data_IF_384199315453
#
_entry.id   IF_384199315453
#
_cell.length_a   1.000
_cell.length_b   1.000
_cell.length_c   1.000
_cell.angle_alpha   90.00
_cell.angle_beta   90.00
_cell.angle_gamma   90.00
#
_symmetry.space_group_name_H-M   'P 1'
#
loop_
_entity.id
_entity.type
_entity.pdbx_description
1 polymer ?
#
# COMPACT_ATOMS: atom_id res chain seq x y z
N UNK A 1 15.96 7.96 -5.43
CA UNK A 1 16.18 7.53 -6.89
C UNK A 1 16.97 8.33 -7.56
N UNK A 2 16.88 9.46 -7.52
CA UNK A 2 17.65 10.72 -8.44
C UNK A 2 18.90 10.23 -8.27
N UNK A 3 19.97 9.22 -7.07
CA UNK A 3 21.35 8.88 -7.36
C UNK A 3 21.27 8.02 -7.71
N UNK A 4 20.36 6.76 -8.09
CA UNK A 4 20.41 5.95 -8.25
C UNK A 4 20.13 5.94 -10.16
N UNK A 5 19.83 6.85 -10.69
CA UNK A 5 19.61 7.30 -12.18
C UNK A 5 21.08 7.93 -12.63
N UNK A 6 21.48 9.08 -12.15
CA UNK A 6 22.70 9.65 -12.53
C UNK A 6 23.93 7.99 -12.21
N UNK A 7 23.98 7.29 -11.48
CA UNK A 7 24.53 6.03 -11.61
C UNK A 7 23.77 5.29 -13.02
N UNK A 8 22.98 5.17 -13.47
CA UNK A 8 22.43 4.37 -14.59
C UNK A 8 22.91 5.37 -15.89
N UNK A 9 22.86 7.03 -15.72
CA UNK A 9 23.30 7.59 -16.61
C UNK A 9 25.09 7.23 -17.05
N UNK A 10 25.17 6.95 -15.74
CA UNK A 10 27.53 6.38 -16.69
C UNK A 10 27.42 5.48 -16.74
N UNK A 11 26.68 4.16 -16.41
CA UNK A 11 27.34 3.13 -16.97
C UNK A 11 26.18 3.07 -18.20
N UNK A 12 25.19 3.41 -18.58
CA UNK A 12 24.36 3.00 -20.28
C UNK A 12 23.73 4.02 -20.55
N UNK A 13 24.38 5.79 -20.35
CA UNK A 13 24.03 6.80 -20.30
C UNK A 13 22.95 7.63 -20.59
N UNK A 14 22.85 8.62 -21.05
CA UNK A 14 21.76 9.86 -20.39
C UNK A 14 20.41 9.48 -20.97
N UNK A 15 20.10 9.03 -21.89
CA UNK A 15 18.60 8.52 -22.63
C UNK A 15 18.54 7.19 -21.66
N UNK A 16 19.23 6.01 -21.25
CA UNK A 16 18.63 4.99 -20.54
C UNK A 16 18.55 5.33 -18.76
N UNK A 17 18.99 6.52 -18.70
CA UNK A 17 18.77 7.20 -17.46
C UNK A 17 17.13 8.06 -17.65
N UNK A 18 16.87 8.65 -18.49
CA UNK A 18 15.78 8.85 -18.47
C UNK A 18 14.77 8.21 -19.09
N UNK A 19 14.58 7.15 -19.95
CA UNK A 19 13.92 5.70 -19.80
C UNK A 19 13.74 5.09 -18.64
N UNK A 20 15.03 4.88 -17.66
CA UNK A 20 14.66 4.36 -15.84
C UNK A 20 13.66 5.11 -15.04
N UNK A 21 13.61 6.51 -15.59
CA UNK A 21 12.88 7.40 -14.46
C UNK A 21 11.23 7.57 -14.82
N UNK A 22 11.27 6.91 -16.28
CA UNK A 22 9.67 6.31 -17.22
C UNK A 22 9.33 5.34 -16.77
N UNK A 23 9.82 4.44 -16.58
CA UNK A 23 9.68 3.13 -15.93
C UNK A 23 9.20 2.80 -14.57
N UNK A 24 10.11 3.83 -13.87
CA UNK A 24 9.97 3.99 -12.59
C UNK A 24 8.74 4.41 -11.89
N UNK A 25 8.66 5.62 -12.60
CA UNK A 25 7.45 6.58 -12.40
C UNK A 25 6.06 5.76 -12.77
N UNK A 26 6.03 5.11 -14.03
CA UNK A 26 5.02 4.32 -14.43
C UNK A 26 4.48 3.40 -13.70
N UNK A 27 5.17 2.58 -12.85
CA UNK A 27 4.73 1.63 -11.71
C UNK A 27 3.96 1.75 -10.77
N UNK A 28 3.02 1.48 -10.76
CA UNK A 28 1.69 1.63 -9.62
C UNK A 28 1.95 1.03 -8.32
N UNK A 29 3.12 0.18 -7.72
CA UNK A 29 3.40 -0.60 -6.75
C UNK A 29 4.44 0.23 -6.14
N UNK A 30 5.61 1.13 -7.15
CA UNK A 30 6.55 2.18 -6.85
C UNK A 30 5.70 3.57 -6.03
N UNK A 31 4.77 3.90 -6.86
CA UNK A 31 3.93 5.69 -6.34
C UNK A 31 3.15 5.36 -5.66
N UNK A 32 2.53 4.09 -5.62
CA UNK A 32 1.28 4.10 -4.68
C UNK A 32 2.06 3.68 -2.65
N UNK A 33 3.03 2.63 -2.78
CA UNK A 33 4.07 2.70 -1.73
C UNK A 33 4.63 3.47 -1.25
N UNK A 34 5.09 4.37 -2.05
CA UNK A 34 5.95 5.61 -1.25
C UNK A 34 5.59 5.82 -0.48
N UNK A 35 4.56 6.83 -0.55
CA UNK A 35 3.37 7.63 0.98
C UNK A 35 3.22 6.59 2.02
N UNK A 36 3.73 5.13 2.04
CA UNK A 36 3.30 4.18 2.98
C UNK A 36 4.25 3.93 3.74
N UNK A 37 4.12 3.83 5.12
CA UNK A 37 5.27 3.51 6.34
C UNK A 37 5.05 1.80 6.18
N UNK A 38 5.83 1.27 5.47
CA UNK A 38 5.70 -0.41 5.43
C UNK A 38 7.34 0.19 5.89
N UNK A 39 7.86 -1.15 6.53
CA UNK A 39 8.86 -1.25 6.96
C UNK A 39 9.92 -1.73 5.20
N UNK A 40 9.22 -2.56 4.40
CA UNK A 40 9.83 -2.88 2.99
C UNK A 40 10.05 -1.14 2.21
N UNK A 41 9.50 -0.12 2.48
CA UNK A 41 9.53 0.90 1.56
C UNK A 41 10.59 1.71 2.27
N UNK A 42 10.15 1.94 3.56
CA UNK A 42 11.41 2.68 4.01
C UNK A 42 12.86 2.22 4.16
N UNK A 43 13.20 0.68 3.79
CA UNK A 43 14.09 -0.47 3.54
C UNK A 43 14.35 -0.01 2.35
N UNK A 44 13.59 0.40 1.28
CA UNK A 44 13.50 0.81 -0.21
C UNK A 44 14.35 1.45 -0.92
N UNK A 45 14.44 2.65 -0.07
CA UNK A 45 15.63 3.89 -0.38
C UNK A 45 17.06 4.02 -0.15
N UNK A 46 17.13 3.29 1.41
CA UNK A 46 18.35 2.37 1.48
C UNK A 46 19.30 1.82 0.79
N UNK A 47 18.62 0.82 0.82
CA UNK A 47 18.30 -0.33 -0.16
C UNK A 47 19.17 -0.04 -1.91
N UNK A 48 17.85 0.97 -2.22
CA UNK A 48 18.20 1.47 -3.56
C UNK A 48 19.53 2.82 -3.44
N UNK A 49 19.98 3.55 -2.37
CA UNK A 49 21.02 4.11 -2.45
C UNK A 49 22.38 2.97 -2.09
N UNK A 50 22.24 2.41 -1.63
CA UNK A 50 23.36 0.94 -1.41
C UNK A 50 23.70 0.68 -2.96
N UNK A 51 22.37 -0.07 -3.72
CA UNK A 51 22.51 -0.76 -4.75
C UNK A 51 22.87 0.26 -5.75
N UNK A 52 22.69 1.43 -6.04
CA UNK A 52 23.45 3.05 -6.60
C UNK A 52 24.81 2.87 -6.49
N UNK A 53 25.86 2.31 -5.35
CA UNK A 53 27.03 2.65 -4.94
C UNK A 53 27.79 1.30 -5.52
N UNK A 54 27.47 -0.11 -6.18
CA UNK A 54 27.40 -1.19 -6.49
C UNK A 54 27.00 -0.96 -8.58
N UNK A 55 26.44 0.03 -8.83
CA UNK A 55 26.73 0.10 -10.71
C UNK A 55 28.21 -0.42 -11.19
N UNK A 56 28.21 -0.82 -12.12
CA UNK A 56 29.72 -0.87 -12.97
C UNK A 56 29.84 0.21 -13.44
N UNK A 57 30.65 1.58 -12.57
CA UNK A 57 30.76 2.69 -13.29
C UNK A 57 32.17 3.06 -13.33
N UNK A 58 33.20 3.56 -13.80
CA UNK A 58 34.66 3.79 -14.03
C UNK A 58 35.15 4.27 -12.81
N UNK A 59 34.73 4.50 -11.59
CA UNK A 59 35.60 5.50 -10.67
C UNK A 59 35.47 4.62 -9.41
N UNK A 60 36.90 4.33 -8.99
CA UNK A 60 36.89 4.02 -7.37
C UNK A 60 35.92 3.01 -6.60
N UNK A 61 36.04 1.89 -7.13
CA UNK A 61 34.71 0.72 -6.91
C UNK A 61 35.12 0.41 -5.49
N UNK A 62 36.02 0.34 -4.86
CA UNK A 62 36.10 -0.17 -3.27
C UNK A 62 35.06 0.67 -2.39
N UNK A 63 35.61 1.83 -1.74
CA UNK A 63 35.14 2.61 -1.23
C UNK A 63 33.53 2.50 -1.18
N UNK A 64 33.10 2.68 -2.53
CA UNK A 64 31.72 2.72 -2.91
C UNK A 64 30.78 1.26 -2.62
N UNK A 65 31.71 0.27 -2.68
CA UNK A 65 31.19 -1.34 -2.63
C UNK A 65 31.34 -1.23 -1.20
N UNK A 66 32.09 -1.08 -0.23
CA UNK A 66 32.00 -1.49 1.39
C UNK A 66 31.14 -0.22 1.45
N UNK A 67 30.93 0.89 1.01
CA UNK A 67 29.58 1.95 1.45
C UNK A 67 28.27 0.48 1.70
N UNK A 68 28.23 0.13 -0.02
CA UNK A 68 27.26 -0.20 -0.10
C UNK A 68 26.44 -1.27 0.53
N UNK A 69 27.70 -2.30 0.65
CA UNK A 69 27.73 -3.65 1.80
C UNK A 69 26.79 -3.23 3.14
N UNK A 70 27.84 -1.80 3.83
CA UNK A 70 27.81 -1.53 5.33
C UNK A 70 26.43 -0.99 5.48
N UNK A 71 25.79 -0.34 4.12
CA UNK A 71 24.36 0.34 4.33
C UNK A 71 23.01 -0.90 4.17
N UNK A 72 23.38 -2.01 2.95
CA UNK A 72 22.53 -3.41 3.19
C UNK A 72 22.81 -3.86 4.58
N UNK A 73 23.78 -3.73 5.36
CA UNK A 73 23.49 -4.40 6.38
C UNK A 73 23.00 -3.73 7.57
N UNK A 74 23.24 -2.16 7.40
CA UNK A 74 22.36 -1.22 8.40
C UNK A 74 20.63 -1.30 8.43
N UNK A 75 20.75 -1.60 7.16
CA UNK A 75 18.85 -1.68 6.46
C UNK A 75 18.73 -3.31 7.09
N UNK A 76 19.43 -3.84 6.52
CA UNK A 76 18.83 -5.37 7.32
C UNK A 76 18.75 -5.33 8.82
N UNK A 77 19.59 -4.73 9.49
CA UNK A 77 19.51 -5.39 11.04
C UNK A 77 18.76 -4.16 11.53
N UNK A 78 18.12 -3.01 10.54
CA UNK A 78 17.29 -1.64 11.47
C UNK A 78 15.53 -2.50 11.06
N UNK A 79 15.14 -2.54 9.68
CA UNK A 79 14.17 -2.56 9.06
C UNK A 79 13.61 -3.91 8.46
N UNK A 80 14.46 -4.78 8.03
CA UNK A 80 14.29 -6.40 7.72
C UNK A 80 15.02 -6.89 7.61
N UNK A 81 15.25 -8.44 7.46
CA UNK A 81 15.76 -9.33 7.93
C UNK A 81 15.99 -10.22 6.39
N UNK A 82 15.10 -9.81 5.43
CA UNK A 82 15.36 -10.72 4.26
C UNK A 82 16.35 -9.95 3.57
N UNK A 83 16.57 -8.53 3.39
CA UNK A 83 17.76 -7.75 3.11
C UNK A 83 19.14 -8.82 3.48
N UNK A 84 19.11 -9.55 4.37
CA UNK A 84 20.31 -9.81 4.19
C UNK A 84 20.99 -11.12 3.35
N UNK A 85 19.71 -12.01 2.73
CA UNK A 85 19.88 -12.82 1.51
C UNK A 85 19.78 -11.61 0.47
N UNK A 86 19.99 -10.85 0.30
CA UNK A 86 20.07 -9.38 -1.13
C UNK A 86 21.81 -9.11 -0.56
N UNK A 87 22.16 -9.13 0.76
CA UNK A 87 23.32 -8.78 1.00
C UNK A 87 24.54 -10.07 0.58
N UNK A 88 23.91 -11.01 0.98
CA UNK A 88 24.38 -12.13 0.93
C UNK A 88 24.90 -12.53 -1.01
N UNK A 89 23.97 -12.85 -1.75
CA UNK A 89 23.66 -12.30 -2.87
C UNK A 89 24.67 -11.56 -3.80
N UNK A 90 24.60 -9.97 -3.12
CA UNK A 90 25.78 -9.23 -3.72
C UNK A 90 27.30 -9.64 -3.47
N UNK A 91 27.50 -10.01 -2.17
CA UNK A 91 28.59 -10.32 -1.24
C UNK A 91 29.32 -11.64 -2.22
N UNK A 92 28.43 -12.84 -2.12
CA UNK A 92 28.50 -13.84 -3.18
C UNK A 92 29.37 -13.22 -4.39
N UNK A 93 28.33 -12.50 -5.11
CA UNK A 93 28.85 -12.29 -6.35
C UNK A 93 29.90 -11.74 -6.71
N UNK A 94 30.40 -10.52 -6.03
CA UNK A 94 31.60 -9.37 -5.91
C UNK A 94 32.56 -10.93 -5.00
N UNK A 95 32.65 -11.43 -4.30
CA UNK A 95 33.36 -12.33 -3.96
C UNK A 95 34.13 -13.02 -5.14
N UNK A 96 33.08 -13.87 -5.81
CA UNK A 96 33.43 -14.85 -6.61
C UNK A 96 34.00 -13.90 -8.41
N UNK A 97 33.64 -12.78 -8.21
CA UNK A 97 34.06 -12.06 -9.87
C UNK A 97 35.13 -11.52 -9.80
N UNK A 98 36.08 -12.21 -11.27
CA UNK A 98 37.69 -11.80 -11.15
C UNK A 98 38.27 -10.78 -11.51
N UNK A 99 37.32 -9.22 -11.93
CA UNK A 99 37.77 -8.24 -12.12
C UNK A 99 37.25 -6.98 -11.00
N UNK A 100 35.98 -7.39 -10.02
CA UNK A 100 35.81 -6.50 -9.14
C UNK A 100 35.64 -6.80 -7.81
N UNK A 101 36.56 -8.40 -7.75
CA UNK A 101 36.88 -8.84 -6.54
C UNK A 101 37.13 -7.93 -5.27
N UNK A 102 35.99 -7.88 -4.29
CA UNK A 102 36.10 -7.59 -3.20
C UNK A 102 36.68 -8.43 -2.07
N UNK A 103 38.00 -7.73 -1.57
CA UNK A 103 38.73 -8.70 -0.55
C UNK A 103 37.80 -8.97 0.76
N UNK A 104 37.97 -10.41 1.60
CA UNK A 104 36.99 -10.68 2.55
C UNK A 104 37.27 -9.91 3.84
N UNK A 105 38.14 -9.41 3.79
CA UNK A 105 38.84 -8.77 4.88
C UNK A 105 37.47 -6.92 4.47
N UNK A 106 37.38 -6.64 3.40
CA UNK A 106 36.26 -5.57 3.10
C UNK A 106 34.91 -5.88 3.23
N UNK A 107 34.81 -6.65 3.11
CA UNK A 107 33.29 -7.62 3.59
C UNK A 107 32.83 -7.16 4.88
N UNK A 108 33.74 -8.19 5.52
CA UNK A 108 33.71 -8.68 6.75
C UNK A 108 33.91 -6.96 7.57
N UNK A 109 34.53 -6.09 7.17
CA UNK A 109 34.65 -5.09 7.99
C UNK A 109 33.17 -3.97 7.69
N UNK A 110 32.97 -4.11 6.41
CA UNK A 110 31.26 -3.49 6.14
C UNK A 110 30.69 -3.82 6.94
N UNK A 111 30.11 -5.32 7.03
CA UNK A 111 29.36 -6.08 7.82
C UNK A 111 29.40 -5.74 9.24
N UNK A 112 30.43 -6.07 9.94
CA UNK A 112 30.78 -5.68 11.34
C UNK A 112 30.36 -4.04 11.71
N UNK A 113 30.69 -2.98 10.79
CA UNK A 113 30.30 -1.83 10.92
C UNK A 113 29.36 -1.47 10.62
N UNK A 114 27.95 -2.15 9.75
CA UNK A 114 26.74 -1.76 9.81
C UNK A 114 25.96 -2.52 10.48
N UNK A 115 26.46 -3.57 10.84
CA UNK A 115 25.76 -4.17 12.44
C UNK A 115 26.17 -3.46 13.53
N UNK A 116 27.37 -2.84 14.07
CA UNK A 116 27.36 -2.10 14.99
C UNK A 116 26.84 -1.27 14.87
N UNK A 117 26.44 -0.54 14.04
CA UNK A 117 25.63 0.76 13.44
C UNK A 117 24.38 0.77 13.42
N UNK A 118 23.86 -0.38 13.38
CA UNK A 118 22.72 -0.98 13.18
C UNK A 118 21.81 -1.20 14.52
N UNK A 119 22.66 -2.05 15.17
CA UNK A 119 22.54 -2.29 16.31
C UNK A 119 21.92 -1.11 17.74
N UNK A 120 23.12 -0.35 17.70
CA UNK A 120 23.49 1.05 17.98
C UNK A 120 22.36 1.85 18.36
N UNK A 121 21.52 1.51 16.82
CA UNK A 121 20.61 2.47 16.13
C UNK A 121 19.29 1.71 17.10
N UNK A 122 18.75 0.64 16.53
CA UNK A 122 17.64 0.10 16.60
C UNK A 122 17.77 -0.49 18.36
N UNK A 123 18.23 -0.88 19.02
CA UNK A 123 18.32 -1.33 20.43
C UNK A 123 17.58 -0.15 21.06
N UNK A 124 19.00 1.00 21.21
CA UNK A 124 18.05 1.69 22.49
C UNK A 124 16.73 2.25 21.85
N UNK A 125 16.50 2.92 20.50
CA UNK A 125 15.31 3.81 20.19
C UNK A 125 14.39 2.79 20.39
N UNK A 126 14.26 1.15 19.83
CA UNK A 126 13.01 0.29 19.86
C UNK A 126 12.87 -0.02 21.33
N UNK A 127 13.81 -0.13 22.36
CA UNK A 127 13.52 -0.29 23.72
C UNK A 127 13.22 0.80 24.19
N UNK A 128 13.01 2.00 24.06
CA UNK A 128 12.40 3.05 24.88
C UNK A 128 11.11 3.27 24.52
N UNK A 129 10.61 2.93 22.79
CA UNK A 129 9.25 2.68 22.98
C UNK A 129 8.55 1.58 23.00
N UNK A 130 8.66 1.01 23.25
CA UNK A 130 8.46 -0.93 23.72
C UNK A 130 8.57 -0.29 25.05
N UNK A 131 9.12 0.18 25.58
CA UNK A 131 9.23 0.33 27.20
C UNK A 131 10.01 -1.34 28.30
N UNK A 132 10.54 -1.77 27.36
CA UNK A 132 11.48 -3.01 27.91
C UNK A 132 12.48 -3.23 27.36
N UNK A 133 13.84 -3.41 28.38
CA UNK A 133 15.06 -3.72 28.33
C UNK A 133 15.42 -4.52 27.07
N UNK A 134 16.08 -3.94 26.20
CA UNK A 134 17.06 -4.98 25.25
C UNK A 134 15.94 -5.24 23.85
N UNK A 135 15.03 -4.52 23.49
CA UNK A 135 13.97 -4.93 22.10
C UNK A 135 14.72 -4.78 20.70
N UNK A 136 15.10 -5.92 19.90
CA UNK A 136 15.08 -6.21 18.85
C UNK A 136 14.55 -6.79 18.03
N UNK A 137 13.68 -5.55 17.29
CA UNK A 137 12.00 -6.33 16.65
C UNK A 137 12.26 -6.92 15.29
N UNK A 138 13.79 -6.44 14.92
CA UNK A 138 13.93 -7.38 13.89
C UNK A 138 14.27 -8.75 13.87
N UNK A 139 15.23 -9.40 15.16
CA UNK A 139 15.61 -10.55 15.46
C UNK A 139 13.70 -11.42 15.80
N UNK A 140 13.46 -10.52 16.93
CA UNK A 140 12.16 -11.27 17.32
C UNK A 140 11.23 -11.45 16.66
N UNK A 141 11.32 -10.81 15.10
CA UNK A 141 10.27 -11.19 13.85
C UNK A 141 11.09 -12.26 13.49
N UNK A 142 12.29 -12.22 13.27
CA UNK A 142 13.50 -13.42 11.87
C UNK A 142 13.10 -14.70 13.12
N UNK A 143 13.01 -14.60 14.16
CA UNK A 143 12.80 -15.94 15.04
C UNK A 143 11.33 -16.46 15.00
N UNK A 144 9.99 -15.65 15.31
CA UNK A 144 9.39 -15.67 15.25
C UNK A 144 8.45 -16.36 13.54
N UNK A 145 8.95 -15.79 12.71
CA UNK A 145 8.70 -16.35 11.44
C UNK A 145 9.37 -17.18 10.65
N UNK A 146 10.62 -17.19 11.07
CA UNK A 146 11.27 -18.21 10.35
C UNK A 146 11.82 -19.18 11.00
N UNK A 147 12.29 -19.05 12.79
CA UNK A 147 12.84 -20.36 13.07
C UNK A 147 12.05 -21.03 13.90
N UNK A 148 10.32 -20.40 14.11
CA UNK A 148 9.36 -21.21 14.73
C UNK A 148 8.54 -21.57 13.30
N UNK A 149 8.74 -21.00 11.86
CA UNK A 149 7.81 -21.26 10.92
C UNK A 149 6.20 -20.89 11.22
N UNK A 150 6.72 -20.05 11.92
CA UNK A 150 4.64 -18.87 11.76
C UNK A 150 4.60 -18.24 10.34
N UNK A 151 5.43 -18.00 9.76
CA UNK A 151 5.18 -17.25 8.32
C UNK A 151 3.87 -18.03 7.65
N UNK A 152 3.84 -19.79 8.27
CA UNK A 152 3.01 -20.33 6.97
C UNK A 152 1.81 -20.04 7.20
N UNK A 153 1.13 -19.46 8.33
CA UNK A 153 0.11 -19.21 8.81
C UNK A 153 -0.24 -17.59 7.72
N UNK A 154 0.24 -17.29 7.28
CA UNK A 154 -0.14 -16.08 6.44
C UNK A 154 -0.10 -16.62 4.87
N UNK A 155 -0.48 -17.45 4.85
CA UNK A 155 -0.55 -18.18 3.72
C UNK A 155 0.59 -18.84 2.80
N UNK A 156 0.56 -19.89 1.51
CA UNK A 156 1.76 -20.38 1.08
C UNK A 156 1.68 -20.36 -0.47
N UNK A 157 2.58 -19.98 -1.03
CA UNK A 157 2.97 -20.15 -2.51
C UNK A 157 3.48 -21.10 -3.04
N UNK A 158 3.80 -21.29 -4.33
CA UNK A 158 4.73 -22.03 -5.19
C UNK A 158 5.97 -21.42 -5.30
N UNK A 159 7.11 -21.95 -5.58
CA UNK A 159 8.53 -21.67 -5.87
C UNK A 159 8.66 -20.69 -6.70
N UNK A 160 7.35 -20.86 -7.90
CA UNK A 160 7.71 -20.61 -9.22
C UNK A 160 7.22 -18.31 -8.87
N UNK A 161 6.35 -18.13 -7.73
CA UNK A 161 5.37 -16.98 -7.52
C UNK A 161 6.36 -16.15 -7.64
N UNK A 162 7.44 -15.82 -7.19
CA UNK A 162 8.17 -14.22 -7.64
C UNK A 162 8.63 -14.38 -9.26
N UNK A 163 8.77 -15.07 -9.55
CA UNK A 163 9.01 -15.22 -11.58
C UNK A 163 7.40 -14.62 -12.30
N UNK A 164 6.80 -15.68 -11.49
CA UNK A 164 5.29 -16.24 -12.51
C UNK A 164 4.58 -14.73 -12.37
N UNK A 165 4.50 -14.36 -11.08
CA UNK A 165 3.40 -13.11 -10.62
C UNK A 165 4.02 -12.07 -9.85
N UNK A 166 4.79 -12.17 -9.44
CA UNK A 166 5.10 -11.33 -8.34
C UNK A 166 5.74 -9.86 -9.24
N UNK A 167 6.89 -10.76 -9.46
CA UNK A 167 7.80 -9.98 -10.40
C UNK A 167 7.17 -8.88 -11.70
N UNK A 168 6.60 -9.77 -12.91
CA UNK A 168 6.05 -8.67 -13.82
C UNK A 168 5.03 -8.30 -13.18
N UNK A 169 4.27 -8.54 -11.50
CA UNK A 169 3.14 -7.43 -11.15
C UNK A 169 3.52 -6.27 -10.64
N UNK A 170 5.08 -6.56 -9.93
CA UNK A 170 5.75 -5.24 -9.70
C UNK A 170 6.40 -4.16 -10.89
N UNK A 171 6.87 -5.21 -11.60
CA UNK A 171 7.71 -4.41 -12.91
C UNK A 171 6.14 -3.97 -13.48
N UNK A 172 5.24 -3.80 -13.45
CA UNK A 172 3.99 -3.04 -14.07
C UNK A 172 3.79 -3.45 -15.63
N UNK A 173 4.84 -3.32 -16.78
CA UNK A 173 5.14 -2.81 -18.01
C UNK A 173 5.27 -4.28 -18.30
N UNK A 174 5.03 -4.81 -18.82
CA UNK A 174 5.18 -6.42 -19.17
C UNK A 174 6.72 -5.95 -20.64
N UNK A 175 6.51 -5.23 -21.66
CA UNK A 175 7.45 -4.84 -22.18
C UNK A 175 9.01 -5.13 -21.35
N UNK A 176 8.44 -4.42 -20.00
CA UNK A 176 10.37 -5.03 -19.78
C UNK A 176 10.85 -5.89 -19.63
N UNK A 177 10.15 -6.91 -19.21
CA UNK A 177 10.35 -8.52 -18.89
C UNK A 177 10.65 -9.00 -20.95
N UNK A 178 9.43 -9.22 -21.76
CA UNK A 178 9.38 -9.55 -22.70
C UNK A 178 10.19 -9.22 -24.16
N UNK A 179 10.80 -7.71 -23.81
CA UNK A 179 11.58 -7.29 -24.96
C UNK A 179 13.03 -5.98 -24.19
N UNK A 180 12.43 -5.19 -23.31
CA UNK A 180 13.84 -4.62 -23.25
C UNK A 180 14.66 -5.27 -22.36
N UNK A 181 14.50 -6.47 -21.68
CA UNK A 181 15.54 -7.25 -20.74
C UNK A 181 16.39 -8.17 -21.82
N UNK A 182 15.46 -9.07 -22.55
CA UNK A 182 16.22 -9.71 -23.94
C UNK A 182 17.46 -8.86 -24.91
N UNK A 183 16.59 -7.64 -24.97
CA UNK A 183 17.26 -6.51 -26.16
C UNK A 183 18.76 -6.24 -25.46
N UNK A 184 18.72 -5.72 -24.02
CA UNK A 184 20.18 -5.52 -23.46
C UNK A 184 21.01 -6.57 -23.68
N UNK A 185 20.43 -7.51 -23.20
CA UNK A 185 21.29 -8.55 -23.08
C UNK A 185 21.46 -9.09 -24.21
N UNK A 186 20.97 -9.54 -25.52
CA UNK A 186 21.55 -9.33 -26.89
C UNK A 186 22.98 -8.53 -27.40
N UNK A 187 22.58 -7.47 -26.82
CA UNK A 187 23.86 -6.17 -27.28
C UNK A 187 25.27 -6.62 -26.38
N UNK A 188 26.35 -7.17 -27.08
CA UNK A 188 27.38 -7.30 -26.71
C UNK A 188 28.05 -6.23 -25.72
N UNK A 189 27.66 -4.83 -25.91
CA UNK A 189 28.17 -3.61 -25.45
C UNK A 189 27.41 -3.50 -24.16
N UNK A 190 26.20 -3.98 -24.10
CA UNK A 190 25.49 -3.99 -22.82
C UNK A 190 25.24 -5.23 -21.65
N UNK A 191 25.84 -6.06 -22.58
CA UNK A 191 25.29 -7.67 -21.75
C UNK A 191 26.52 -7.67 -20.52
N UNK A 192 27.65 -7.32 -20.26
CA UNK A 192 28.27 -7.50 -18.90
C UNK A 192 27.78 -6.88 -17.97
N UNK A 193 27.88 -5.45 -18.59
CA UNK A 193 27.24 -4.13 -16.80
C UNK A 193 25.81 -4.70 -16.87
N UNK A 194 25.20 -5.23 -18.06
CA UNK A 194 23.36 -6.06 -17.69
C UNK A 194 23.64 -7.28 -16.59
N UNK A 195 24.73 -7.83 -16.60
CA UNK A 195 25.28 -9.32 -16.46
C UNK A 195 25.08 -9.05 -14.95
N UNK A 196 26.47 -8.11 -14.42
CA UNK A 196 26.79 -7.41 -13.36
C UNK A 196 25.61 -6.89 -12.19
N UNK A 197 24.51 -6.33 -13.01
CA UNK A 197 23.48 -5.80 -12.40
C UNK A 197 22.12 -6.83 -11.93
N UNK A 198 22.03 -7.67 -12.94
CA UNK A 198 21.27 -8.37 -12.95
C UNK A 198 21.50 -9.62 -11.63
N UNK A 199 22.49 -10.27 -12.00
CA UNK A 199 22.68 -11.60 -11.07
C UNK A 199 22.64 -11.49 -10.04
N UNK A 200 22.70 -10.56 -8.86
CA UNK A 200 23.02 -10.56 -8.18
C UNK A 200 21.41 -10.69 -7.21
N UNK A 201 20.24 -9.88 -8.13
CA UNK A 201 19.31 -10.05 -7.78
C UNK A 201 18.23 -10.79 -8.34
N UNK A 202 18.65 -11.57 -9.33
CA UNK A 202 17.74 -12.35 -9.63
C UNK A 202 18.26 -13.77 -8.63
N UNK A 203 19.58 -13.70 -8.09
CA UNK A 203 20.15 -14.56 -6.96
C UNK A 203 19.08 -14.76 -5.77
N UNK A 204 19.13 -13.05 -5.47
CA UNK A 204 18.34 -13.11 -4.27
C UNK A 204 16.76 -13.63 -4.32
N UNK A 205 16.22 -13.85 -5.86
CA UNK A 205 14.31 -13.56 -5.67
C UNK A 205 14.92 -15.28 -5.59
N UNK A 206 16.00 -15.90 -6.44
CA UNK A 206 15.87 -17.47 -6.79
C UNK A 206 16.04 -17.88 -5.16
N UNK A 207 16.76 -16.91 -4.43
CA UNK A 207 17.07 -18.25 -3.39
C UNK A 207 15.08 -17.62 -2.30
N UNK A 208 15.11 -16.43 -2.16
CA UNK A 208 14.16 -16.12 -1.49
C UNK A 208 12.67 -17.45 -1.68
N UNK A 209 12.88 -17.51 -3.39
CA UNK A 209 11.53 -18.07 -3.65
C UNK A 209 11.22 -19.62 -3.02
N UNK A 210 12.62 -19.99 -2.22
CA UNK A 210 12.58 -20.99 -1.25
C UNK A 210 11.05 -20.91 0.16
N UNK A 211 11.51 -20.07 0.36
CA UNK A 211 10.57 -19.52 1.84
C UNK A 211 8.65 -19.62 1.25
N UNK A 212 8.24 -20.65 1.94
CA UNK A 212 7.21 -20.98 1.89
C UNK A 212 6.07 -19.55 1.48
N UNK A 213 5.81 -18.77 2.62
CA UNK A 213 5.22 -17.82 2.25
C UNK A 213 6.25 -16.31 1.78
N UNK A 214 5.41 -15.85 1.26
CA UNK A 214 5.58 -15.18 -0.21
C UNK A 214 5.11 -13.35 -0.72
N UNK A 215 5.66 -12.65 -0.51
CA UNK A 215 4.95 -11.23 -0.89
C UNK A 215 5.52 -10.50 -1.76
N UNK A 216 5.27 -9.95 -2.35
CA UNK A 216 5.78 -9.13 -3.70
C UNK A 216 6.72 -8.22 -3.51
N UNK A 217 6.42 -8.04 -2.19
CA UNK A 217 6.85 -6.64 -1.13
C UNK A 217 8.47 -7.00 -1.11
N UNK A 218 8.29 -8.05 -0.68
CA UNK A 218 9.68 -8.67 -0.21
C UNK A 218 10.97 -8.54 -1.46
N UNK A 219 10.63 -8.87 -2.47
CA UNK A 219 11.62 -8.62 -3.77
C UNK A 219 11.45 -7.14 -4.41
N UNK A 220 10.85 -5.83 -3.67
CA UNK A 220 10.81 -4.72 -4.17
C UNK A 220 12.23 -4.17 -4.50
N UNK A 221 13.23 -4.77 -3.53
CA UNK A 221 14.26 -4.10 -3.57
C UNK A 221 15.13 -4.32 -5.05
N UNK A 222 14.39 -4.84 -5.98
CA UNK A 222 15.13 -5.63 -6.83
C UNK A 222 14.87 -4.43 -8.43
N UNK A 223 13.65 -4.35 -7.96
CA UNK A 223 13.04 -3.03 -9.00
C UNK A 223 13.98 -1.99 -9.84
N UNK A 224 14.79 -1.14 -8.78
CA UNK A 224 15.59 -0.70 -9.70
C UNK A 224 16.73 -0.87 -10.23
N UNK A 225 17.21 -1.65 -9.77
CA UNK A 225 18.64 -2.66 -10.78
C UNK A 225 17.69 -2.87 -11.34
N UNK A 226 16.63 -3.90 -11.63
CA UNK A 226 15.92 -4.74 -13.52
C UNK A 226 15.99 -3.30 -14.23
N UNK A 227 14.75 -2.15 -13.61
CA UNK A 227 14.65 -1.45 -14.66
C UNK A 227 15.96 0.05 -14.85
N UNK A 228 16.73 -0.11 -14.72
CA UNK A 228 18.06 0.08 -14.88
C UNK A 228 18.43 -0.71 -16.32
N UNK A 229 18.69 -1.61 -16.55
CA UNK A 229 19.05 -2.59 -17.09
C UNK A 229 17.90 -2.57 -18.17
N UNK A 230 16.81 -2.81 -18.24
CA UNK A 230 15.68 -2.76 -18.97
C UNK A 230 15.53 -1.70 -19.67
N UNK A 231 16.01 -0.58 -19.05
CA UNK A 231 16.27 1.29 -19.72
C UNK A 231 17.51 0.76 -20.57
N UNK A 232 18.40 0.95 -20.46
CA UNK A 232 19.66 0.31 -21.39
C UNK A 232 18.82 -0.49 -22.52
N UNK A 233 18.32 -1.18 -22.89
CA UNK A 233 17.51 -2.08 -23.66
C UNK A 233 16.56 -0.58 -24.36
N UNK A 234 15.94 -0.67 -23.50
CA UNK A 234 14.62 0.47 -24.25
C UNK A 234 15.43 1.66 -24.97
N UNK A 235 16.65 2.58 -24.27
CA UNK A 235 17.47 3.15 -25.04
C UNK A 235 18.00 3.16 -26.40
N UNK A 236 18.75 1.74 -26.18
CA UNK A 236 19.38 1.32 -28.06
C UNK A 236 17.87 1.37 -29.06
N UNK A 237 17.02 0.37 -28.13
CA UNK A 237 15.67 0.62 -29.45
C UNK A 237 15.24 1.76 -30.25
N UNK A 238 14.90 3.14 -28.86
CA UNK A 238 14.66 4.14 -29.63
C UNK A 238 15.76 5.56 -29.62
N UNK A 239 17.27 4.81 -29.89
CA UNK A 239 17.87 5.37 -30.54
C UNK A 239 18.39 4.82 -32.37
N UNK A 240 17.72 3.49 -32.55
CA UNK A 240 17.89 2.97 -33.72
C UNK A 240 16.30 3.32 -34.34
N UNK A 241 15.87 4.21 -33.55
CA UNK A 241 14.37 3.97 -34.49
C UNK A 241 14.15 4.06 -36.29
N UNK A 242 15.29 4.91 -36.23
CA UNK A 242 15.30 5.46 -37.60
C UNK A 242 16.12 4.33 -38.53
N UNK A 243 16.71 3.35 -38.16
CA UNK A 243 17.26 2.76 -39.22
C UNK A 243 16.26 1.40 -39.51
N UNK A 244 15.52 1.31 -39.08
CA UNK A 244 14.44 -0.02 -39.43
C UNK A 244 13.23 0.18 -39.18
N UNK A 245 12.05 -0.37 -39.79
CA UNK A 245 10.67 -0.34 -39.56
C UNK A 245 10.35 -1.17 -38.61
N UNK A 246 11.46 -1.95 -38.04
CA UNK A 246 11.11 -3.07 -36.63
C UNK A 246 11.64 -1.87 -35.73
N UNK A 247 12.36 -1.69 -35.66
CA UNK A 247 13.03 -0.71 -34.66
C UNK A 247 11.97 0.63 -34.51
N UNK A 248 11.54 1.22 -35.73
CA UNK A 248 9.89 2.19 -35.69
C UNK A 248 8.84 1.63 -34.64
N UNK A 249 8.52 0.04 -35.35
CA UNK A 249 6.98 -0.34 -34.42
C UNK A 249 7.56 -0.66 -32.73
N UNK A 250 8.93 -1.05 -32.66
CA UNK A 250 9.28 -1.41 -31.27
C UNK A 250 8.91 -0.13 -30.18
N UNK A 251 9.88 0.83 -31.17
CA UNK A 251 10.16 2.44 -30.54
C UNK A 251 8.41 2.95 -29.94
N UNK A 252 7.26 2.59 -30.90
CA UNK A 252 6.07 3.60 -31.23
C UNK A 252 5.62 1.96 -30.08
N UNK A 253 6.00 0.95 -29.80
CA UNK A 253 5.52 0.07 -29.18
C UNK A 253 5.70 0.34 -27.28
N UNK A 254 7.17 0.82 -27.21
CA UNK A 254 7.57 1.05 -26.30
C UNK A 254 6.79 2.57 -25.47
N UNK A 255 6.91 3.69 -26.11
CA UNK A 255 6.13 4.65 -25.88
C UNK A 255 4.50 4.07 -25.60
N UNK A 256 3.70 3.43 -26.23
CA UNK A 256 2.42 3.04 -26.38
C UNK A 256 2.40 2.27 -24.79
N UNK A 257 3.41 1.17 -24.79
CA UNK A 257 3.81 0.76 -23.49
C UNK A 257 3.41 1.53 -22.52
N UNK A 258 4.20 2.44 -21.76
CA UNK A 258 4.55 3.73 -21.22
C UNK A 258 3.14 4.44 -20.71
N UNK A 259 2.68 4.90 -21.93
CA UNK A 259 1.34 5.57 -21.74
C UNK A 259 0.27 4.24 -20.92
N UNK A 260 0.13 3.68 -21.77
CA UNK A 260 -0.58 2.65 -20.90
C UNK A 260 -0.34 2.32 -19.58
N UNK A 261 0.73 2.23 -19.06
CA UNK A 261 1.32 1.59 -18.36
C UNK A 261 1.27 2.98 -16.53
N UNK A 262 1.02 4.09 -17.15
CA UNK A 262 0.73 4.90 -16.48
C UNK A 262 -1.05 5.44 -16.70
N UNK A 263 -1.60 5.13 -17.38
CA UNK A 263 -3.36 5.21 -17.44
C UNK A 263 -3.60 4.45 -16.55
N UNK A 264 -3.12 2.93 -16.52
CA UNK A 264 -3.41 1.62 -15.78
C UNK A 264 -2.67 1.70 -14.57
N UNK A 265 -1.85 2.63 -14.43
CA UNK A 265 -1.19 2.94 -12.96
C UNK A 265 -2.14 3.96 -12.03
N UNK A 266 -2.88 4.54 -12.96
CA UNK A 266 -3.72 5.83 -12.65
C UNK A 266 -4.91 4.52 -12.24
N UNK A 267 -5.23 4.22 -13.29
CA UNK A 267 -7.08 3.83 -12.59
C UNK A 267 -6.64 2.36 -11.35
N UNK A 268 -5.43 1.95 -11.04
CA UNK A 268 -5.27 1.16 -10.28
C UNK A 268 -5.34 1.68 -8.93
N UNK A 269 -4.49 3.05 -9.09
CA UNK A 269 -3.98 3.95 -7.56
C UNK A 269 -5.77 4.60 -7.32
N UNK A 270 -6.69 4.76 -8.18
CA UNK A 270 -8.34 4.79 -8.29
C UNK A 270 -9.15 4.16 -7.88
N UNK A 271 -8.96 2.76 -8.30
CA UNK A 271 -9.23 1.37 -7.08
C UNK A 271 -9.16 1.12 -6.15
N UNK A 272 -7.37 0.86 -5.81
CA UNK A 272 -7.33 1.28 -4.41
C UNK A 272 -7.23 2.07 -3.43
N UNK A 273 -7.42 3.34 -3.81
CA UNK A 273 -8.03 4.04 -2.36
C UNK A 273 -9.40 3.72 -1.53
N UNK A 274 -10.11 2.61 -2.72
CA UNK A 274 -11.42 1.52 -2.14
C UNK A 274 -11.27 0.72 -1.50
N UNK A 275 -9.82 0.35 -0.80
CA UNK A 275 -9.41 -0.67 0.21
C UNK A 275 -9.02 -0.11 1.40
N UNK A 276 -10.09 1.15 1.75
CA UNK A 276 -9.64 1.70 2.81
C UNK A 276 -10.88 2.33 3.66
N UNK A 277 -12.30 1.18 3.67
CA UNK A 277 -13.42 1.54 4.43
C UNK A 277 -13.25 1.92 5.73
N UNK A 278 -12.45 1.90 6.82
CA UNK A 278 -12.15 1.95 7.93
C UNK A 278 -12.00 3.38 8.41
N UNK A 279 -11.23 4.21 7.55
CA UNK A 279 -10.98 5.59 7.43
C UNK A 279 -12.39 5.81 7.03
N UNK A 280 -13.09 5.90 6.13
CA UNK A 280 -14.64 6.21 5.41
C UNK A 280 -15.41 6.30 6.75
N UNK A 281 -15.28 4.92 7.35
CA UNK A 281 -16.43 4.37 8.77
C UNK A 281 -16.02 5.86 9.99
N UNK A 282 -14.85 5.79 9.73
CA UNK A 282 -14.16 7.24 10.76
C UNK A 282 -15.00 8.15 10.81
N UNK A 283 -14.53 9.09 9.35
CA UNK A 283 -14.79 9.97 8.91
C UNK A 283 -16.64 10.33 8.85
N UNK A 284 -17.33 9.41 8.89
CA UNK A 284 -18.43 9.07 8.51
C UNK A 284 -19.12 9.14 10.15
N UNK A 285 -18.80 8.47 10.83
CA UNK A 285 -19.13 8.37 12.36
C UNK A 285 -18.92 9.79 12.64
N UNK A 286 -17.91 10.51 12.55
CA UNK A 286 -17.59 11.84 13.18
C UNK A 286 -19.03 12.82 12.88
N UNK A 287 -18.88 12.33 11.67
CA UNK A 287 -20.22 13.62 10.95
C UNK A 287 -21.53 13.02 11.61
N UNK A 288 -22.10 12.09 11.85
CA UNK A 288 -23.00 11.48 12.22
C UNK A 288 -23.20 11.98 13.82
N UNK A 289 -22.22 11.81 14.24
CA UNK A 289 -21.71 12.22 15.79
C UNK A 289 -21.96 14.00 15.90
N UNK A 290 -21.68 14.54 14.96
CA UNK A 290 -20.88 16.11 15.04
C UNK A 290 -22.31 16.69 16.64
N UNK A 291 -22.85 16.31 16.64
CA UNK A 291 -24.35 16.84 17.89
C UNK A 291 -24.10 16.21 19.47
N UNK A 292 -23.47 15.15 19.11
CA UNK A 292 -22.74 14.22 20.75
C UNK A 292 -21.75 15.43 21.56
N UNK A 293 -22.14 15.63 23.23
CA UNK A 293 -21.94 16.18 24.06
C UNK A 293 -21.31 15.49 25.03
N UNK A 294 -20.04 16.30 25.94
CA UNK A 294 -19.45 15.23 27.01
C UNK A 294 -18.75 14.25 26.52
N UNK A 295 -18.35 12.69 26.74
CA UNK A 295 -17.64 11.87 26.42
C UNK A 295 -18.22 10.79 25.86
N UNK A 296 -17.25 10.52 24.63
CA UNK A 296 -17.73 9.91 23.24
C UNK A 296 -16.76 8.71 23.16
N UNK A 297 -17.03 7.31 23.27
CA UNK A 297 -16.23 5.98 23.58
C UNK A 297 -16.41 5.59 22.26
N UNK A 298 -15.76 5.60 21.32
CA UNK A 298 -15.70 4.47 20.05
C UNK A 298 -15.17 3.34 20.14
N UNK A 299 -15.67 2.44 19.88
CA UNK A 299 -14.77 0.95 19.22
C UNK A 299 -14.61 0.62 18.28
N UNK A 300 -13.26 0.25 17.45
CA UNK A 300 -13.21 -0.10 16.40
C UNK A 300 -12.34 -1.45 16.23
N UNK A 301 -13.38 -2.10 15.65
CA UNK A 301 -12.89 -3.70 15.38
C UNK A 301 -11.63 -3.73 14.17
N UNK A 302 -10.87 -4.86 14.71
CA UNK A 302 -9.68 -5.07 13.84
C UNK A 302 -9.70 -4.26 11.66
N UNK A 303 -10.79 -5.20 11.45
CA UNK A 303 -10.59 -4.60 10.02
C UNK A 303 -11.03 -3.21 10.31
N UNK A 304 -11.70 -2.94 10.92
CA UNK A 304 -11.70 -0.92 10.85
C UNK A 304 -10.33 -0.73 10.86
N UNK A 305 -9.34 -0.94 11.79
CA UNK A 305 -8.06 -0.43 12.09
C UNK A 305 -7.16 -0.62 11.08
N UNK A 306 -7.53 -1.88 10.26
CA UNK A 306 -6.37 -2.56 8.90
C UNK A 306 -6.92 -1.93 8.10
N UNK A 307 -7.84 -1.11 8.20
CA UNK A 307 -8.26 -1.02 6.62
C UNK A 307 -8.48 0.80 6.72
N UNK A 308 -7.86 1.42 7.25
CA UNK A 308 -7.08 3.37 7.39
C UNK A 308 -7.87 3.73 8.72
N UNK A 309 -8.18 3.11 9.52
CA UNK A 309 -8.32 4.17 11.04
C UNK A 309 -6.42 4.53 11.37
N UNK A 310 -6.23 5.90 11.16
CA UNK A 310 -5.18 6.14 11.78
C UNK A 310 -5.55 7.44 12.90
N UNK A 311 -4.63 7.80 13.72
CA UNK A 311 -3.94 8.57 14.77
C UNK A 311 -4.09 9.56 14.18
N UNK A 312 -4.14 10.14 13.12
CA UNK A 312 -4.51 11.47 12.47
C UNK A 312 -5.18 11.66 11.97
N UNK A 313 -6.70 10.65 12.49
CA UNK A 313 -8.23 11.27 11.79
C UNK A 313 -8.68 11.05 13.73
N UNK A 314 -7.85 11.03 14.69
CA UNK A 314 -8.78 11.28 15.99
C UNK A 314 -8.73 12.70 16.36
N UNK A 315 -9.64 12.92 16.52
CA UNK A 315 -10.35 14.27 16.99
C UNK A 315 -9.56 14.69 18.17
N UNK A 316 -8.52 15.81 18.30
CA UNK A 316 -7.67 16.14 19.26
C UNK A 316 -8.77 16.58 20.48
N UNK A 317 -8.67 15.94 21.93
CA UNK A 317 -9.30 16.64 23.34
C UNK A 317 -9.87 18.29 23.07
N UNK A 318 -10.93 18.72 23.82
CA UNK A 318 -11.29 20.02 23.85
C UNK A 318 -10.13 20.84 24.39
N UNK A 319 -9.40 21.45 24.64
CA UNK A 319 -8.70 22.33 25.02
C UNK A 319 -8.85 23.81 25.01
N UNK A 320 -8.82 24.29 26.70
CA UNK A 320 -9.11 25.42 27.10
C UNK A 320 -8.87 26.72 26.70
N UNK A 321 -7.37 26.17 25.90
CA UNK A 321 -6.08 26.80 24.97
C UNK A 321 -6.69 27.22 24.09
N UNK A 322 -7.11 26.36 23.21
CA UNK A 322 -7.40 26.68 21.84
C UNK A 322 -8.94 27.28 21.33
N UNK A 323 -9.61 26.99 22.54
CA UNK A 323 -11.10 27.74 22.40
C UNK A 323 -11.81 26.14 21.65
N UNK A 324 -11.32 25.51 21.91
CA UNK A 324 -12.20 24.13 21.52
C UNK A 324 -13.25 23.67 22.29
N UNK A 325 -14.48 24.24 21.57
CA UNK A 325 -15.65 23.37 22.33
C UNK A 325 -16.17 22.03 21.88
N UNK A 326 -16.09 20.93 21.91
CA UNK A 326 -17.09 19.56 21.50
C UNK A 326 -16.45 18.47 22.36
N UNK A 327 -17.09 17.33 22.08
CA UNK A 327 -16.88 16.27 22.50
C UNK A 327 -15.63 15.85 22.93
N UNK A 328 -15.33 14.78 23.77
CA UNK A 328 -13.63 14.26 24.31
C UNK A 328 -14.51 13.18 23.87
N UNK A 329 -13.22 12.71 22.70
CA UNK A 329 -13.56 10.87 21.63
C UNK A 329 -12.45 10.37 22.51
N UNK A 330 -13.36 8.83 22.69
CA UNK A 330 -11.97 8.00 23.21
C UNK A 330 -11.91 7.02 22.10
N UNK A 331 -11.14 6.57 21.67
CA UNK A 331 -10.68 5.90 20.03
C UNK A 331 -10.62 4.48 21.00
N UNK A 332 -10.87 3.38 20.63
CA UNK A 332 -10.46 2.23 21.46
C UNK A 332 -10.32 0.97 20.53
N UNK A 333 -9.41 0.12 20.93
CA UNK A 333 -8.88 -0.82 19.55
C UNK A 333 -8.63 -2.10 20.61
N UNK A 334 -9.31 -2.63 21.30
CA UNK A 334 -9.04 -4.02 22.30
C UNK A 334 -9.44 -4.82 20.86
N UNK A 335 -8.15 -5.77 21.52
CA UNK A 335 -8.44 -7.31 20.56
C UNK A 335 -8.79 -8.23 21.48
N UNK A 336 -8.70 -8.02 22.61
CA UNK A 336 -8.57 -9.33 23.55
C UNK A 336 -9.84 -9.99 23.06
N UNK A 337 -10.30 -11.46 23.08
CA UNK A 337 -11.73 -12.32 22.82
C UNK A 337 -12.22 -12.08 24.19
N UNK A 338 -11.21 -12.42 25.09
CA UNK A 338 -11.90 -12.28 26.85
C UNK A 338 -12.61 -11.28 26.64
N UNK A 339 -12.24 -10.17 26.60
CA UNK A 339 -12.46 -8.91 27.20
C UNK A 339 -13.82 -8.28 25.87
N UNK A 340 -13.41 -8.34 25.07
CA UNK A 340 -14.80 -8.23 24.06
C UNK A 340 -16.00 -9.16 24.40
N UNK A 341 -15.61 -10.45 24.65
CA UNK A 341 -17.23 -11.13 25.57
C UNK A 341 -17.76 -10.72 26.42
N UNK A 342 -16.75 -10.07 27.23
CA UNK A 342 -17.28 -9.57 28.54
C UNK A 342 -18.45 -8.37 28.47
N UNK A 343 -20.16 -8.53 28.74
CA UNK A 343 -21.24 -7.19 28.53
C UNK A 343 -20.76 -6.26 29.26
N UNK A 344 -20.00 -6.13 30.51
CA UNK A 344 -19.64 -4.75 30.72
C UNK A 344 -18.56 -4.18 30.11
N UNK A 345 -17.43 -4.97 28.90
CA UNK A 345 -17.23 -3.90 28.21
C UNK A 345 -17.91 -2.85 27.75
N UNK A 346 -19.08 -3.53 26.70
CA UNK A 346 -19.91 -2.89 25.86
C UNK A 346 -20.46 -1.57 26.62
N UNK A 347 -21.13 -2.18 28.03
CA UNK A 347 -21.35 -1.12 28.71
C UNK A 347 -21.12 0.68 28.23
N UNK A 348 -19.63 0.60 28.71
CA UNK A 348 -19.03 1.64 28.57
C UNK A 348 -18.77 2.41 27.13
N UNK A 349 -19.23 1.80 25.81
CA UNK A 349 -19.13 2.16 24.91
C UNK A 349 -20.22 2.84 24.14
N UNK A 350 -20.18 4.16 23.27
CA UNK A 350 -21.29 4.52 22.61
C UNK A 350 -21.57 4.18 21.32
N UNK A 351 -20.15 3.97 20.68
CA UNK A 351 -20.37 3.60 19.36
C UNK A 351 -19.59 2.66 18.43
N UNK A 352 -19.88 1.65 17.44
CA UNK A 352 -18.96 0.50 17.28
C UNK A 352 -18.62 0.93 15.61
N UNK A 353 -17.30 0.71 14.97
CA UNK A 353 -17.33 0.39 13.88
C UNK A 353 -17.13 -1.26 13.98
N UNK A 354 -17.36 -2.45 13.22
CA UNK A 354 -17.26 -3.59 13.28
C UNK A 354 -17.70 -4.36 11.67
N UNK A 355 -16.85 -5.08 11.53
CA UNK A 355 -17.44 -5.87 10.35
C UNK A 355 -18.66 -7.21 10.72
N UNK A 356 -18.59 -7.52 11.81
CA UNK A 356 -19.00 -8.51 12.54
C UNK A 356 -20.38 -7.55 13.81
N UNK A 357 -21.31 -6.95 13.16
CA UNK A 357 -22.40 -6.53 14.50
C UNK A 357 -22.75 -7.52 15.09
N UNK A 358 -23.33 -9.08 14.50
CA UNK A 358 -23.67 -10.16 15.42
C UNK A 358 -22.54 -10.50 16.75
N UNK A 359 -21.25 -10.24 16.61
CA UNK A 359 -20.04 -10.28 17.77
C UNK A 359 -20.45 -9.14 19.07
N UNK A 360 -20.74 -8.10 18.76
CA UNK A 360 -21.54 -6.97 19.43
C UNK A 360 -22.56 -7.52 20.34
N UNK A 361 -21.77 -7.50 21.40
CA UNK A 361 -23.24 -8.13 22.99
C UNK A 361 -23.83 -6.74 23.28
N UNK A 362 -25.18 -6.82 22.65
CA UNK A 362 -26.30 -5.46 23.74
C UNK A 362 -27.24 -5.14 22.47
N UNK A 363 -27.68 -3.89 22.52
CA UNK A 363 -28.88 -3.35 21.11
C UNK A 363 -27.82 -2.36 21.25
N UNK A 364 -28.13 -2.52 20.02
CA UNK A 364 -27.40 -1.54 18.79
C UNK A 364 -28.06 -1.04 17.55
N UNK A 365 -28.43 -0.11 17.45
CA UNK A 365 -29.08 0.33 15.90
C UNK A 365 -27.48 0.69 15.04
N UNK A 366 -27.87 0.00 13.69
CA UNK A 366 -26.98 0.74 12.43
C UNK A 366 -27.41 1.85 12.30
N UNK A 367 -26.37 2.58 12.21
CA UNK A 367 -26.96 4.18 11.33
C UNK A 367 -26.31 4.31 10.26
N UNK A 368 -25.33 3.36 10.05
CA UNK A 368 -24.55 3.58 7.71
C UNK A 368 -23.57 2.31 8.07
N UNK A 369 -23.68 2.03 6.65
CA UNK A 369 -22.68 0.62 6.36
C UNK A 369 -22.07 1.12 5.06
N UNK A 370 -20.29 1.23 5.31
CA UNK A 370 -19.44 1.50 4.46
C UNK A 370 -19.15 0.40 3.59
N UNK A 371 -18.54 0.36 2.18
CA UNK A 371 -18.58 -0.69 1.09
C UNK A 371 -17.43 -0.63 1.41
N UNK A 372 -16.55 -1.89 0.48
CA UNK A 372 -15.05 -1.92 0.18
C UNK A 372 -14.68 -2.20 -0.91
N UNK A 373 -14.36 -2.43 -2.09
CA UNK A 373 -13.56 -3.13 -3.15
C UNK A 373 -13.31 -4.41 -3.04
N UNK A 374 -14.38 -5.39 -3.58
CA UNK A 374 -13.77 -6.78 -3.48
C UNK A 374 -13.47 -8.03 -4.70
N UNK A 375 -13.59 -6.95 -5.96
CA UNK A 375 -12.84 -7.84 -7.40
C UNK A 375 -14.04 -7.20 -7.91
N UNK A 376 -13.38 -7.91 -9.17
CA UNK A 376 -14.48 -7.97 -10.57
C UNK A 376 -15.76 -8.88 -10.35
N UNK A 377 -16.42 -8.33 -11.46
CA UNK A 377 -17.52 -9.23 -11.24
C UNK A 377 -18.29 -9.42 -12.70
N UNK A 378 -18.94 -9.89 -13.66
CA UNK A 378 -18.94 -10.06 -14.93
C UNK A 378 -20.47 -9.49 -14.82
N UNK A 379 -21.34 -8.29 -15.72
CA UNK A 379 -22.67 -8.27 -16.18
C UNK A 379 -22.41 -8.83 -17.14
N UNK A 380 -24.04 -9.51 -17.29
CA UNK A 380 -24.73 -10.27 -18.58
C UNK A 380 -24.96 -9.35 -19.12
N UNK A 381 -26.01 -9.44 -20.31
CA UNK A 381 -26.85 -8.44 -21.44
C UNK A 381 -28.31 -8.49 -20.39
N UNK A 382 -28.68 -7.59 -20.57
CA UNK A 382 -30.11 -7.38 -20.26
C UNK A 382 -30.33 -6.54 -18.46
N UNK A 383 -28.58 -6.62 -17.88
CA UNK A 383 -28.85 -5.97 -16.42
C UNK A 383 -28.65 -4.28 -16.50
N UNK A 384 -29.31 -3.71 -16.17
CA UNK A 384 -28.65 -1.97 -15.69
C UNK A 384 -27.56 -2.18 -14.49
N UNK A 385 -26.37 -1.37 -15.07
CA UNK A 385 -25.29 -1.35 -14.65
C UNK A 385 -25.53 -0.16 -13.08
N UNK A 386 -26.37 0.38 -13.52
CA UNK A 386 -27.16 1.87 -12.74
C UNK A 386 -27.76 1.52 -11.19
N UNK A 387 -28.54 0.55 -11.36
CA UNK A 387 -29.17 -0.60 -10.82
C UNK A 387 -28.75 -1.34 -10.01
N UNK A 388 -27.61 -2.16 -10.19
CA UNK A 388 -27.11 -3.13 -9.45
C UNK A 388 -25.86 -2.10 -8.10
N UNK A 389 -26.62 -3.00 -6.81
CA UNK A 389 -26.25 -2.95 -5.54
C UNK A 389 -24.51 -2.21 -5.47
N UNK A 390 -23.65 -2.63 -5.98
CA UNK A 390 -22.33 -2.33 -6.33
C UNK A 390 -21.95 -1.00 -6.62
N UNK A 391 -22.98 -0.30 -7.93
CA UNK A 391 -22.75 1.32 -7.98
C UNK A 391 -23.08 2.86 -7.32
N UNK A 392 -24.02 2.03 -6.28
CA UNK A 392 -24.89 3.17 -5.66
C UNK A 392 -23.67 3.08 -4.40
N UNK A 393 -22.68 1.67 -4.18
CA UNK A 393 -21.97 2.00 -3.22
C UNK A 393 -20.18 2.93 -3.69
N UNK A 394 -20.19 2.53 -4.73
CA UNK A 394 -19.24 3.45 -5.62
C UNK A 394 -19.30 4.92 -5.55
N UNK A 395 -20.89 5.10 -5.96
CA UNK A 395 -21.47 6.93 -5.70
C UNK A 395 -20.78 7.56 -4.21
N UNK A 396 -21.43 6.73 -3.09
CA UNK A 396 -21.84 7.32 -1.89
C UNK A 396 -20.12 7.00 -1.11
N UNK A 397 -19.28 6.28 -1.58
CA UNK A 397 -17.88 5.95 -1.18
C UNK A 397 -17.47 7.41 -1.60
N UNK A 398 -16.96 7.46 -3.33
CA UNK A 398 -16.80 8.80 -3.63
C UNK A 398 -17.20 9.80 -2.94
N UNK A 399 -18.40 10.09 -3.02
CA UNK A 399 -19.15 11.19 -2.39
C UNK A 399 -18.32 11.70 -0.78
N UNK A 400 -17.96 10.50 -0.23
CA UNK A 400 -17.29 10.77 0.99
C UNK A 400 -15.90 11.14 1.14
N UNK A 401 -15.19 10.23 -0.24
CA UNK A 401 -13.92 10.63 -0.24
C UNK A 401 -13.13 12.23 -0.72
N UNK A 402 -14.54 13.20 -1.10
CA UNK A 402 -13.70 14.41 -1.93
C UNK A 402 -13.90 15.80 -0.66
N UNK A 403 -14.45 15.45 0.75
CA UNK A 403 -14.50 16.45 1.49
C UNK A 403 -13.57 17.21 2.14
N UNK A 404 -12.36 17.48 1.27
CA UNK A 404 -11.18 18.88 1.82
C UNK A 404 -11.68 19.69 0.50
N UNK A 405 -11.87 21.14 1.17
CA UNK A 405 -12.82 21.93 0.67
C UNK A 405 -11.93 22.79 -0.63
N UNK A 406 -10.66 23.00 -0.07
CA UNK A 406 -10.04 23.53 -1.68
C UNK A 406 -9.27 22.76 -2.37
N UNK A 407 -9.71 21.46 -2.38
CA UNK A 407 -9.05 20.31 -3.74
C UNK A 407 -11.05 20.10 -4.31
N UNK A 408 -11.90 19.98 -3.94
CA UNK A 408 -13.28 19.99 -4.22
C UNK A 408 -13.36 20.26 -5.74
N UNK A 409 -13.09 21.90 -5.70
CA UNK A 409 -13.72 22.42 -7.62
C UNK A 409 -12.60 21.52 -8.38
N UNK A 410 -11.37 21.09 -8.63
CA UNK A 410 -10.63 20.69 -9.52
C UNK A 410 -11.16 19.31 -9.80
N UNK A 411 -11.01 18.06 -8.66
CA UNK A 411 -11.06 16.49 -8.67
C UNK A 411 -12.58 16.54 -8.76
N UNK A 412 -13.47 17.45 -8.41
CA UNK A 412 -15.04 16.87 -9.00
C UNK A 412 -15.11 17.30 -10.54
N UNK A 413 -14.64 18.38 -11.40
CA UNK A 413 -14.54 18.49 -12.48
C UNK A 413 -13.89 17.24 -13.37
N UNK A 414 -12.74 16.74 -12.57
CA UNK A 414 -11.99 15.86 -13.39
C UNK A 414 -12.56 14.20 -13.32
N UNK A 415 -13.65 13.76 -11.93
CA UNK A 415 -14.37 13.17 -11.89
C UNK A 415 -15.54 12.83 -12.59
N UNK A 416 -16.24 14.07 -12.84
CA UNK A 416 -17.68 14.31 -14.02
C UNK A 416 -16.91 14.25 -15.07
N UNK A 417 -15.85 14.27 -15.73
CA UNK A 417 -15.26 14.62 -17.03
C UNK A 417 -15.11 12.78 -17.22
N UNK A 418 -14.10 11.86 -15.60
CA UNK A 418 -13.63 10.84 -15.88
C UNK A 418 -15.84 9.54 -16.04
N UNK A 419 -16.29 10.27 -15.37
CA UNK A 419 -17.73 9.52 -14.87
C UNK A 419 -18.70 9.29 -16.46
N UNK A 420 -18.74 10.57 -17.14
CA UNK A 420 -18.74 10.83 -18.28
C UNK A 420 -18.72 10.12 -19.50
N UNK A 421 -17.18 9.87 -19.18
CA UNK A 421 -16.04 9.39 -20.14
C UNK A 421 -16.32 8.01 -20.09
N UNK A 422 -16.63 7.61 -18.54
CA UNK A 422 -16.41 6.15 -18.20
C UNK A 422 -18.12 5.78 -18.47
N UNK A 423 -19.29 6.71 -18.47
CA UNK A 423 -20.45 5.64 -19.25
C UNK A 423 -20.81 5.67 -20.60
N UNK A 424 -19.93 7.09 -21.34
CA UNK A 424 -19.60 6.52 -22.45
C UNK A 424 -19.07 5.31 -23.61
N UNK A 425 -17.87 5.36 -22.41
CA UNK A 425 -16.86 3.70 -23.31
C UNK A 425 -17.80 2.73 -22.99
N UNK A 426 -18.24 3.06 -21.83
CA UNK A 426 -19.37 1.56 -21.43
C UNK A 426 -20.35 1.26 -21.87
N UNK A 427 -21.09 2.63 -22.37
CA UNK A 427 -21.87 2.19 -23.51
C UNK A 427 -21.48 1.61 -24.97
N UNK A 428 -21.19 2.71 -25.80
CA UNK A 428 -19.85 2.16 -26.85
C UNK A 428 -19.39 0.72 -27.08
N UNK A 429 -18.96 0.23 -25.64
CA UNK A 429 -18.21 -1.02 -25.91
C UNK A 429 -19.28 -1.92 -25.36
N UNK A 430 -19.77 -2.09 -24.46
CA UNK A 430 -20.64 -2.81 -23.77
C UNK A 430 -21.87 -3.24 -24.55
N UNK A 431 -22.80 -2.23 -25.26
CA UNK A 431 -23.29 -2.04 -26.71
C UNK A 431 -22.68 -2.62 -27.86
N UNK A 432 -22.02 -2.44 -28.05
CA UNK A 432 -21.29 -2.41 -30.09
C UNK A 432 -20.47 -3.53 -30.00
N UNK A 433 -19.19 -4.01 -28.95
CA UNK A 433 -18.47 -4.80 -28.75
C UNK A 433 -18.71 -6.00 -28.20
N UNK A 434 -19.23 -5.79 -26.74
CA UNK A 434 -19.32 -7.48 -26.03
C UNK A 434 -20.80 -7.53 -25.85
N UNK A 435 -21.51 -6.95 -26.28
CA UNK A 435 -22.88 -7.32 -26.86
C UNK A 435 -23.73 -7.87 -25.64
N UNK A 436 -23.69 -6.48 -24.62
CA UNK A 436 -24.53 -6.58 -23.48
C UNK A 436 -23.43 -6.89 -22.37
N UNK A 437 -22.27 -7.67 -22.45
CA UNK A 437 -21.51 -8.27 -21.60
C UNK A 437 -20.35 -6.74 -20.83
N UNK A 438 -20.14 -6.99 -19.59
CA UNK A 438 -19.49 -5.98 -18.85
C UNK A 438 -18.78 -6.52 -17.51
N UNK A 439 -17.54 -6.01 -17.52
CA UNK A 439 -17.03 -5.67 -16.61
C UNK A 439 -16.94 -5.02 -15.58
N UNK A 440 -17.76 -5.06 -14.59
CA UNK A 440 -17.79 -4.01 -13.52
C UNK A 440 -17.07 -4.36 -11.82
N UNK A 441 -16.46 -2.78 -11.36
CA UNK A 441 -15.99 -3.22 -9.79
C UNK A 441 -17.05 -3.91 -8.89
N UNK A 442 -16.71 -4.74 -7.94
CA UNK A 442 -17.43 -5.16 -7.05
C UNK A 442 -17.50 -4.37 -5.56
N UNK A 443 -18.61 -3.96 -4.88
CA UNK A 443 -18.22 -3.47 -3.83
C UNK A 443 -19.15 -4.17 -2.89
N UNK A 444 -18.82 -4.37 -1.97
CA UNK A 444 -19.84 -5.11 -1.07
C UNK A 444 -19.64 -4.27 0.13
N UNK A 445 -20.39 -4.35 1.27
CA UNK A 445 -20.70 -4.18 2.60
C UNK A 445 -19.30 -4.29 3.51
N UNK A 446 -18.92 -3.38 4.23
CA UNK A 446 -17.96 -4.29 4.96
C UNK A 446 -17.48 -3.96 5.99
N UNK A 447 -17.87 -3.01 6.60
CA UNK A 447 -18.01 -2.50 8.04
C UNK A 447 -19.68 -1.66 8.01
N UNK A 448 -20.18 -1.88 9.54
CA UNK A 448 -21.43 -1.27 9.99
C UNK A 448 -20.80 -0.47 11.12
N UNK A 449 -21.38 1.08 11.20
CA UNK A 449 -21.58 2.33 12.12
C UNK A 449 -22.10 1.70 12.56
N UNK A 450 -22.57 1.40 14.35
CA UNK A 450 -23.23 1.21 15.23
C UNK A 450 -23.29 2.34 16.41
N UNK A 451 -24.69 2.31 16.83
CA UNK A 451 -24.57 3.44 18.12
C UNK A 451 -25.59 2.90 19.01
N UNK A 452 -25.10 2.67 19.87
CA UNK A 452 -25.69 2.33 21.03
C UNK A 452 -27.00 2.57 21.36
N UNK A 453 -28.42 1.54 21.82
CA UNK A 453 -29.33 1.87 22.06
C UNK A 453 -29.36 2.61 23.76
N UNK A 454 -29.95 3.53 23.79
CA UNK A 454 -29.89 3.81 25.56
C UNK A 454 -31.41 3.84 25.58
N UNK A 455 -31.54 2.61 26.53
CA UNK A 455 -32.71 2.53 27.16
C UNK A 455 -33.63 4.17 27.75
N UNK A 456 -34.58 4.82 26.91
CA UNK A 456 -35.55 5.69 27.80
C UNK A 456 -36.37 5.29 28.77
N UNK A 457 -36.03 5.32 29.72
CA UNK A 457 -36.72 4.60 31.13
C UNK A 457 -37.57 5.73 30.68
N UNK A 458 -38.73 5.73 30.37
CA UNK A 458 -40.38 6.25 30.62
C UNK A 458 -40.81 6.12 31.78
N UNK A 459 -40.71 6.79 32.63
CA UNK A 459 -41.26 6.12 33.96
C UNK A 459 -42.72 6.19 34.45
N UNK A 460 -42.85 4.95 34.37
CA UNK A 460 -44.59 4.89 34.47
C UNK A 460 -45.50 5.09 35.58
N UNK A 461 -46.09 6.14 35.75
CA UNK A 461 -47.23 6.87 36.83
C UNK A 461 -46.30 7.81 37.77
N UNK A 462 -46.83 9.29 37.58
CA UNK A 462 -48.07 9.92 38.82
C UNK A 462 -49.35 10.70 38.59
N UNK A 463 -50.61 9.21 38.04
CA UNK A 463 -51.82 10.04 37.89
C UNK A 463 -52.11 10.84 39.42
N UNK A 464 -52.93 11.86 39.15
CA UNK A 464 -53.45 12.36 40.49
C UNK A 464 -53.53 14.04 40.28
N UNK A 465 -54.56 14.62 39.54
CA UNK A 465 -55.46 16.01 40.10
C UNK A 465 -56.50 15.81 39.28
N UNK A 466 -57.45 15.42 40.13
CA UNK A 466 -58.79 15.47 40.28
C UNK A 466 -59.45 16.76 40.76
N UNK A 467 -60.15 17.57 40.44
CA UNK A 467 -61.01 18.43 41.06
C UNK A 467 -60.29 20.00 40.84
N UNK A 468 -60.84 20.89 40.10
CA UNK A 468 -62.25 21.48 39.99
C UNK A 468 -62.66 22.62 39.63
N UNK A 469 -63.64 23.23 39.16
CA UNK A 469 -64.37 24.28 38.06
C UNK A 469 -63.89 24.46 37.06
N UNK A 470 -65.20 24.86 36.18
CA UNK A 470 -66.68 25.38 36.34
C UNK A 470 -67.22 25.25 35.01
N UNK A 471 -68.45 24.66 35.11
CA UNK A 471 -69.43 24.51 33.68
C UNK A 471 -70.40 26.01 33.92
N UNK A 472 -70.28 26.77 33.60
CA UNK A 472 -71.23 27.98 32.93
C UNK A 472 -71.23 27.88 31.34
N UNK A 473 -72.45 27.78 30.80
CA UNK A 473 -73.64 28.20 29.75
C UNK A 473 -72.88 29.37 28.87
N UNK A 474 -73.47 29.04 27.42
CA UNK A 474 -74.14 29.65 26.81
C UNK A 474 -74.20 28.78 25.49
N UNK A 475 -75.55 28.92 25.29
CA UNK A 475 -76.68 28.85 24.01
C UNK A 475 -76.82 29.97 24.08
N UNK A 476 -76.63 30.32 22.65
CA UNK A 476 -77.80 30.89 21.63
C UNK A 476 -77.31 30.94 20.43
#
# INVERSE_FOLDING_TARGET
>A
MTYFRDGVAKVFGQNAANWYTVFQASQFHMMYYASRTLPNFFAFGLVTLATANLLPTSKSTRRRNKLALTLLTVTGIIFRSDIALLLASYTIYFYLHPNIGLPLRSIISAGLLGLVIGLALTVPIDSFFWQRFWVWPELTGFIYNIVNKQSVNWGIQSWHFYFTDALPRVLFNRLIILVCLPFTLSISKLRRPALDILIPNLLFIAIYSFQPHKEWRFIVYTIPPINAVAAAGASWIWTCHAKSFAYRILSLGLAVSVLGAFAASGLSLAVSRLNYPGAQALNRLHQLADNETGVVKVHMDTLACMSGVTRFMEIPPPSPLLGGEGPFWIYDKEEDEQRLLDPLFWEGVDYVITEAPERVIGRWQILDTVGAYVGWSILRPGIDCREAVSWKIIEETCRLALEDVKMRRSVNSLWECADASYGKVEELVRERITKGWWVKMKMEPQLRILRKEREVFIDPITDENVDEETVEDEEV
#
